data_IF_123811019374
#
_entry.id   IF_123811019374
#
_cell.length_a   1.000
_cell.length_b   1.000
_cell.length_c   1.000
_cell.angle_alpha   90.00
_cell.angle_beta   90.00
_cell.angle_gamma   90.00
#
_symmetry.space_group_name_H-M   'P 1'
#
loop_
_entity.id
_entity.type
_entity.pdbx_description
1 polymer ?
#
# COMPACT_ATOMS: atom_id res chain seq x y z
N UNK A 1 8.14 -11.18 -10.55
CA UNK A 1 7.07 -10.51 -11.04
C UNK A 1 5.73 -10.43 -10.17
N UNK A 2 4.79 -9.63 -9.70
CA UNK A 2 4.06 -9.84 -8.55
C UNK A 2 2.79 -9.40 -9.14
N UNK A 3 2.56 -9.39 -10.48
CA UNK A 3 1.81 -8.97 -11.46
C UNK A 3 1.41 -7.29 -11.73
N UNK A 4 0.28 -7.10 -12.10
CA UNK A 4 0.32 -5.55 -12.82
C UNK A 4 -0.63 -4.83 -12.07
N UNK A 5 0.08 -3.63 -11.60
CA UNK A 5 -0.43 -2.45 -10.80
C UNK A 5 -1.23 -1.78 -11.64
N UNK A 6 -2.25 -1.38 -10.71
CA UNK A 6 -3.39 -0.50 -11.47
C UNK A 6 -2.83 1.06 -10.62
N UNK A 7 -2.73 1.27 -9.73
CA UNK A 7 -2.53 2.72 -8.81
C UNK A 7 -1.59 2.49 -8.00
N UNK A 8 -0.27 3.16 -7.31
CA UNK A 8 0.19 3.69 -6.57
C UNK A 8 -0.18 4.78 -5.71
N UNK A 9 -0.29 4.91 -4.78
CA UNK A 9 -0.61 5.68 -3.54
C UNK A 9 0.76 6.15 -3.01
N UNK A 10 1.24 7.00 -2.53
CA UNK A 10 2.15 6.95 -1.51
C UNK A 10 2.20 8.51 -0.99
N UNK A 11 1.11 8.74 0.11
CA UNK A 11 1.02 10.12 0.98
C UNK A 11 2.08 10.84 1.25
N UNK A 12 2.74 12.00 0.89
CA UNK A 12 3.57 12.78 0.72
C UNK A 12 3.09 13.59 2.29
N UNK A 13 4.06 13.94 3.02
CA UNK A 13 4.29 14.94 4.47
C UNK A 13 3.87 16.28 3.99
N UNK A 14 3.57 17.26 4.13
CA UNK A 14 3.91 18.70 3.71
C UNK A 14 5.42 18.99 3.97
N UNK A 15 5.57 18.87 4.95
CA UNK A 15 7.57 18.88 5.08
C UNK A 15 8.79 17.93 4.19
N UNK A 16 7.85 17.77 3.34
CA UNK A 16 8.90 17.07 2.85
C UNK A 16 9.06 15.47 3.32
N UNK A 17 8.92 13.92 2.25
CA UNK A 17 9.23 12.68 2.81
C UNK A 17 7.67 12.13 2.75
N UNK A 18 8.00 10.67 2.72
CA UNK A 18 6.56 10.23 3.14
C UNK A 18 6.41 9.61 4.18
N UNK A 19 4.72 9.62 4.34
CA UNK A 19 4.46 9.35 5.92
C UNK A 19 4.81 7.66 6.30
N UNK A 20 5.73 7.24 5.52
CA UNK A 20 5.79 5.53 6.07
C UNK A 20 4.71 4.42 5.45
N UNK A 21 3.51 4.74 4.52
CA UNK A 21 2.71 4.03 4.01
C UNK A 21 2.07 4.71 2.95
N UNK A 22 2.02 3.18 1.86
CA UNK A 22 1.44 3.69 0.48
C UNK A 22 0.16 2.69 0.82
N UNK A 23 -0.52 3.04 -0.38
CA UNK A 23 -1.89 2.53 -0.70
C UNK A 23 -1.48 1.87 -2.31
N UNK A 24 -1.60 0.39 -2.59
CA UNK A 24 -1.73 0.23 -4.04
C UNK A 24 -2.95 -0.84 -4.50
N UNK A 25 -2.93 -0.39 -5.66
CA UNK A 25 -4.60 -1.04 -6.26
C UNK A 25 -3.67 -1.90 -7.04
N UNK A 26 -3.65 -3.44 -7.20
CA UNK A 26 -3.66 -4.38 -8.23
C UNK A 26 -4.72 -4.53 -8.87
N UNK A 27 -4.72 -4.62 -10.50
CA UNK A 27 -5.55 -5.15 -11.60
C UNK A 27 -6.49 -6.46 -11.11
N UNK A 28 -5.61 -7.56 -10.57
CA UNK A 28 -6.18 -9.06 -10.76
C UNK A 28 -6.36 -9.03 -8.55
N UNK A 29 -7.56 -9.24 -8.40
CA UNK A 29 -7.56 -9.61 -6.99
C UNK A 29 -6.29 -11.05 -6.30
N UNK A 30 -6.77 -12.10 -7.32
CA UNK A 30 -5.13 -13.28 -7.06
C UNK A 30 -3.42 -12.61 -6.94
N UNK A 31 -3.48 -11.73 -7.72
CA UNK A 31 -1.93 -10.93 -7.30
C UNK A 31 -1.99 -10.40 -6.58
N UNK A 32 -3.00 -9.38 -6.03
CA UNK A 32 -3.14 -8.72 -4.99
C UNK A 32 -2.81 -9.66 -3.29
N UNK A 33 -3.17 -10.86 -3.70
CA UNK A 33 -3.50 -11.91 -2.53
C UNK A 33 -1.63 -12.51 -2.77
N UNK A 34 -1.31 -12.83 -4.03
CA UNK A 34 0.08 -13.54 -3.75
C UNK A 34 0.89 -12.04 -3.80
N UNK A 35 0.57 -10.59 -3.66
CA UNK A 35 2.03 -10.16 -3.26
C UNK A 35 2.05 -9.22 -1.94
N UNK A 36 0.78 -9.65 -1.17
CA UNK A 36 0.34 -9.36 0.35
C UNK A 36 1.49 -10.67 0.87
N UNK A 37 1.28 -12.13 0.21
CA UNK A 37 2.06 -13.19 0.73
C UNK A 37 3.49 -13.15 1.09
N UNK A 38 4.07 -12.29 -0.46
CA UNK A 38 4.94 -12.46 -0.66
C UNK A 38 6.16 -11.58 -0.09
N UNK A 39 5.16 -9.92 0.13
CA UNK A 39 6.42 -9.22 0.45
C UNK A 39 5.77 -8.25 2.13
N UNK A 40 4.71 -10.01 3.16
CA UNK A 40 4.88 -9.54 4.38
C UNK A 40 5.89 -9.52 4.98
N UNK A 41 6.77 -10.58 4.57
CA UNK A 41 7.87 -10.80 5.56
C UNK A 41 9.37 -10.18 5.02
N UNK A 42 8.99 -8.84 3.98
CA UNK A 42 10.46 -8.02 3.50
C UNK A 42 10.84 -7.11 4.41
N UNK A 43 12.17 -7.13 4.38
CA UNK A 43 12.74 -6.24 4.90
C UNK A 43 13.17 -5.03 3.92
N UNK A 44 12.57 -3.74 4.11
CA UNK A 44 12.73 -2.54 3.14
C UNK A 44 13.41 -1.98 4.04
N UNK A 45 15.10 -1.30 3.03
CA UNK A 45 16.09 -0.88 4.05
C UNK A 45 16.24 -1.00 5.27
N UNK A 46 16.14 -2.44 6.15
CA UNK A 46 16.36 -2.66 6.95
C UNK A 46 15.37 -2.44 8.06
N UNK A 47 14.52 -1.91 8.05
CA UNK A 47 12.65 -2.15 7.99
C UNK A 47 11.27 -3.00 7.79
N UNK A 48 10.93 -3.69 8.68
CA UNK A 48 9.67 -4.51 8.63
C UNK A 48 8.65 -4.24 7.73
N UNK A 49 8.45 -4.55 6.59
CA UNK A 49 7.18 -3.89 6.16
C UNK A 49 5.56 -4.76 6.32
N UNK A 50 5.04 -3.86 6.80
CA UNK A 50 3.68 -4.20 7.09
C UNK A 50 3.09 -3.88 6.29
N UNK A 51 1.95 -5.33 5.71
CA UNK A 51 1.11 -5.21 4.87
C UNK A 51 -0.18 -5.30 5.51
N UNK A 52 -1.40 -4.72 5.11
CA UNK A 52 -2.49 -5.13 5.56
C UNK A 52 -3.53 -4.98 4.59
N UNK A 53 -4.64 -5.60 4.38
CA UNK A 53 -5.69 -5.51 3.20
C UNK A 53 -6.38 -4.09 3.80
N UNK A 54 -6.33 -3.47 2.69
CA UNK A 54 -7.54 -1.76 2.62
C UNK A 54 -8.71 -2.17 2.35
N UNK A 55 -9.35 -1.30 3.51
CA UNK A 55 -10.53 -1.19 3.51
C UNK A 55 -11.14 -0.42 2.48
N UNK A 56 -12.28 -0.18 1.85
CA UNK A 56 -12.98 0.04 0.17
C UNK A 56 -12.71 1.52 0.50
N UNK A 57 -12.24 2.07 -0.63
CA UNK A 57 -11.61 3.17 -0.74
C UNK A 57 -12.67 4.41 -1.01
N UNK A 58 -13.78 4.24 -0.91
CA UNK A 58 -14.74 5.13 -1.09
C UNK A 58 -14.27 5.97 0.61
N UNK A 59 -13.76 5.18 1.67
CA UNK A 59 -13.77 5.88 2.68
C UNK A 59 -12.18 7.03 2.76
N UNK A 60 -11.12 6.82 1.61
CA UNK A 60 -9.88 7.31 1.87
C UNK A 60 -10.36 9.21 1.92
N UNK A 61 -11.37 9.70 1.38
CA UNK A 61 -11.68 11.16 1.51
C UNK A 61 -12.50 11.46 3.02
N UNK A 62 -12.61 10.27 3.56
CA UNK A 62 -13.11 10.78 4.96
C UNK A 62 -12.13 10.54 5.74
N UNK A 63 -11.10 9.74 5.65
CA UNK A 63 -10.07 9.62 6.42
C UNK A 63 -8.98 11.22 6.04
N UNK A 64 -8.83 11.46 5.38
CA UNK A 64 -8.54 12.73 5.26
C UNK A 64 -9.33 14.10 6.35
N UNK A 65 -10.51 13.65 6.59
CA UNK A 65 -11.07 14.68 7.10
C UNK A 65 -11.32 14.64 8.56
N UNK A 66 -10.36 13.57 9.45
CA UNK A 66 -9.96 13.68 10.84
C UNK A 66 -8.77 14.13 11.50
#
# INVERSE_FOLDING_TARGET
AYGQLKTVRLPKKYAGGHRGFAFIEFLGQQEAKAAMKHLTNTHLYGRHLVIEPAEDIADLDVMRKR
#
